data_IF_755897671452
#
_entry.id   IF_755897671452
#
_cell.length_a   1.000
_cell.length_b   1.000
_cell.length_c   1.000
_cell.angle_alpha   90.00
_cell.angle_beta   90.00
_cell.angle_gamma   90.00
#
_symmetry.space_group_name_H-M   'P 1'
#
loop_
_entity.id
_entity.type
_entity.pdbx_description
1 polymer ?
#
# COMPACT_ATOMS: atom_id res chain seq x y z
N UNK A 1 -39.57 -3.66 -7.07
CA UNK A 1 -38.74 -4.80 -6.50
C UNK A 1 -37.50 -4.15 -5.98
N UNK A 2 -37.47 -4.31 -4.46
CA UNK A 2 -36.11 -3.81 -3.81
C UNK A 2 -35.28 -5.18 -4.02
N UNK A 3 -34.12 -5.00 -4.48
CA UNK A 3 -33.44 -6.10 -4.55
C UNK A 3 -32.53 -6.30 -3.19
N UNK A 4 -33.09 -6.93 -2.31
CA UNK A 4 -32.64 -7.26 -0.72
C UNK A 4 -31.13 -7.51 -1.26
N UNK A 5 -30.00 -6.88 -0.89
CA UNK A 5 -28.42 -7.23 -0.79
C UNK A 5 -28.46 -8.75 0.09
N UNK A 6 -28.14 -9.67 -0.19
CA UNK A 6 -28.02 -11.05 0.46
C UNK A 6 -26.46 -10.68 1.39
N UNK A 7 -26.93 -10.43 2.66
CA UNK A 7 -26.37 -10.27 4.19
C UNK A 7 -25.38 -11.81 4.33
N UNK A 8 -25.41 -12.47 3.77
CA UNK A 8 -24.21 -13.47 3.88
C UNK A 8 -22.70 -13.24 3.70
N UNK A 9 -22.30 -13.51 4.47
CA UNK A 9 -20.84 -13.43 5.46
C UNK A 9 -20.42 -14.80 4.31
N UNK A 10 -19.18 -14.44 3.30
CA UNK A 10 -18.39 -15.67 2.76
C UNK A 10 -17.68 -16.72 3.76
N UNK A 11 -17.79 -17.62 3.26
CA UNK A 11 -17.15 -18.98 3.86
C UNK A 11 -15.49 -18.96 4.03
N UNK A 12 -15.16 -19.81 4.59
CA UNK A 12 -13.38 -19.58 4.40
C UNK A 12 -13.01 -19.79 2.91
N UNK A 13 -13.92 -21.29 2.53
CA UNK A 13 -13.41 -21.67 1.02
C UNK A 13 -13.54 -20.47 -0.18
N UNK A 14 -15.06 -19.85 -0.15
CA UNK A 14 -15.24 -18.61 -0.86
C UNK A 14 -14.48 -17.43 -0.66
N UNK A 15 -13.73 -16.96 0.64
CA UNK A 15 -12.69 -16.35 0.60
C UNK A 15 -11.57 -16.24 -0.02
N UNK A 16 -10.22 -18.10 0.43
CA UNK A 16 -9.54 -18.45 -0.10
C UNK A 16 -9.66 -18.28 -1.81
N UNK A 17 -10.81 -19.07 -2.46
CA UNK A 17 -11.11 -18.70 -3.90
C UNK A 17 -10.87 -17.51 -4.19
N UNK A 18 -11.89 -16.56 -3.57
CA UNK A 18 -11.93 -14.63 -4.05
C UNK A 18 -10.67 -14.43 -4.48
N UNK A 19 -9.34 -14.62 -3.19
CA UNK A 19 -8.03 -14.25 -2.88
C UNK A 19 -7.21 -14.54 -3.83
N UNK A 20 -7.06 -16.19 -4.03
CA UNK A 20 -6.02 -16.78 -5.19
C UNK A 20 -6.84 -16.27 -6.44
N UNK A 21 -7.95 -15.56 -7.25
CA UNK A 21 -7.84 -15.37 -8.28
C UNK A 21 -6.51 -14.53 -9.10
N UNK A 22 -6.03 -14.76 -9.82
CA UNK A 22 -4.94 -14.23 -10.25
C UNK A 22 -5.43 -12.86 -11.09
N UNK A 23 -6.93 -12.37 -11.72
CA UNK A 23 -7.33 -11.42 -11.23
C UNK A 23 -7.54 -10.51 -10.43
N UNK A 24 -7.60 -10.82 -9.29
CA UNK A 24 -8.24 -10.07 -7.62
C UNK A 24 -7.71 -8.98 -7.32
N UNK A 25 -8.13 -7.96 -7.58
CA UNK A 25 -7.25 -6.33 -7.87
C UNK A 25 -7.53 -6.04 -6.25
N UNK A 26 -7.53 -6.59 -5.38
CA UNK A 26 -7.76 -6.10 -3.81
C UNK A 26 -6.56 -6.75 -3.10
N UNK A 27 -5.00 -6.84 -3.78
CA UNK A 27 -4.36 -7.91 -3.12
C UNK A 27 -2.64 -6.83 -2.85
N UNK A 28 -2.08 -6.90 -1.71
CA UNK A 28 -1.07 -6.18 -1.87
C UNK A 28 -0.03 -6.50 -2.97
N UNK A 29 1.03 -6.01 -3.77
CA UNK A 29 1.61 -6.37 -4.42
C UNK A 29 3.05 -7.31 -4.06
N UNK A 30 3.35 -8.59 -3.70
CA UNK A 30 4.55 -8.91 -3.31
C UNK A 30 5.70 -7.94 -3.22
N UNK A 31 6.75 -7.63 -2.92
CA UNK A 31 7.78 -7.54 -3.18
C UNK A 31 8.52 -8.74 -4.01
N UNK A 32 9.03 -8.52 -4.97
CA UNK A 32 9.87 -9.25 -5.77
C UNK A 32 11.14 -9.61 -5.34
N UNK A 33 11.67 -11.33 -4.89
CA UNK A 33 12.89 -11.74 -4.25
C UNK A 33 14.06 -11.25 -4.63
N UNK A 34 14.53 -9.87 -5.48
CA UNK A 34 15.28 -9.70 -6.47
C UNK A 34 15.47 -8.05 -6.27
N UNK A 35 14.49 -7.39 -5.38
CA UNK A 35 14.30 -6.32 -5.32
C UNK A 35 15.37 -5.03 -5.22
N UNK A 36 15.51 -4.28 -6.03
CA UNK A 36 16.36 -2.72 -5.19
C UNK A 36 15.89 -2.57 -4.22
N UNK A 37 17.01 -2.11 -3.72
CA UNK A 37 16.66 -1.13 -2.69
C UNK A 37 15.69 0.05 -2.49
N UNK A 38 16.17 0.79 -3.48
CA UNK A 38 14.85 1.93 -4.03
C UNK A 38 13.15 1.53 -3.89
N UNK A 39 13.18 0.24 -4.36
CA UNK A 39 11.86 -0.84 -4.48
C UNK A 39 11.59 -0.98 -3.15
N UNK A 40 12.46 -1.51 -2.11
CA UNK A 40 12.20 -2.32 -0.75
C UNK A 40 11.98 -1.31 -0.19
N UNK A 41 12.45 0.14 -0.15
CA UNK A 41 12.07 1.16 0.62
C UNK A 41 11.06 1.70 0.05
N UNK A 42 10.17 2.10 -1.07
CA UNK A 42 8.91 2.55 -1.75
C UNK A 42 7.84 1.27 -1.04
N UNK A 43 8.50 -0.05 -1.29
CA UNK A 43 7.63 -1.02 -0.03
C UNK A 43 7.18 -0.95 1.26
N UNK A 44 8.50 -0.65 1.97
CA UNK A 44 8.35 -0.38 3.43
C UNK A 44 7.35 1.13 3.84
N UNK A 45 7.57 2.09 2.48
CA UNK A 45 6.63 3.40 2.79
C UNK A 45 5.06 3.21 2.55
N UNK A 46 4.78 2.13 2.13
CA UNK A 46 3.83 1.95 1.40
C UNK A 46 3.30 1.15 2.35
N UNK A 47 3.77 0.00 2.95
CA UNK A 47 3.18 -0.81 4.20
C UNK A 47 2.88 0.64 5.33
N UNK A 48 3.56 1.46 5.79
CA UNK A 48 3.63 2.17 7.08
C UNK A 48 2.38 2.89 6.57
N UNK A 49 1.99 3.62 5.49
CA UNK A 49 0.79 4.07 4.99
C UNK A 49 -0.18 3.44 5.26
N UNK A 50 -0.56 2.33 4.58
CA UNK A 50 -1.81 0.97 4.56
C UNK A 50 -1.54 0.68 6.54
N UNK A 51 -0.57 0.35 7.32
CA UNK A 51 -0.55 0.31 9.06
C UNK A 51 -1.32 1.84 9.25
N UNK A 52 -1.25 3.03 9.08
CA UNK A 52 -1.60 3.68 9.87
C UNK A 52 -2.59 4.54 9.47
N UNK A 53 -3.52 4.01 7.94
CA UNK A 53 -4.95 4.11 7.47
C UNK A 53 -5.85 3.01 8.53
N UNK A 54 -5.12 1.92 8.66
CA UNK A 54 -5.34 0.50 9.49
C UNK A 54 -5.87 0.99 10.95
N UNK A 55 -4.81 1.31 11.95
CA UNK A 55 -4.86 1.88 13.12
C UNK A 55 -6.05 2.94 13.03
N UNK A 56 -5.65 4.17 12.44
CA UNK A 56 -6.60 4.97 12.19
C UNK A 56 -8.15 4.83 11.95
N UNK A 57 -8.11 3.73 11.48
CA UNK A 57 -9.63 3.40 10.66
C UNK A 57 -10.08 4.77 9.82
N UNK A 58 -9.43 5.50 9.12
CA UNK A 58 -9.34 6.60 8.31
C UNK A 58 -9.98 5.83 7.05
N UNK A 59 -11.04 6.13 6.19
CA UNK A 59 -11.81 5.83 4.96
C UNK A 59 -10.60 6.50 4.23
N UNK A 60 -10.83 5.84 2.48
CA UNK A 60 -10.18 5.82 1.28
C UNK A 60 -10.39 7.24 1.16
N UNK A 61 -11.72 8.08 1.02
CA UNK A 61 -11.41 9.02 0.56
C UNK A 61 -11.06 10.22 1.15
N UNK A 62 -11.12 10.21 2.61
CA UNK A 62 -10.70 11.01 4.15
C UNK A 62 -9.07 11.20 3.59
N UNK A 63 -8.52 10.03 3.65
CA UNK A 63 -6.72 9.98 3.57
C UNK A 63 -6.78 10.49 2.13
N UNK A 64 -7.30 10.33 1.32
CA UNK A 64 -6.67 11.07 -0.23
C UNK A 64 -6.85 12.73 0.10
N UNK A 65 -8.53 13.18 0.21
CA UNK A 65 -8.19 14.27 0.51
C UNK A 65 -7.28 15.01 1.29
N UNK A 66 -6.88 14.12 2.96
CA UNK A 66 -5.62 14.94 3.41
C UNK A 66 -4.44 14.77 2.70
N UNK A 67 -3.92 13.78 2.06
CA UNK A 67 -2.86 13.38 1.27
C UNK A 67 -2.74 14.48 -0.22
N UNK A 68 -3.76 15.33 -0.41
CA UNK A 68 -4.31 15.71 -1.50
C UNK A 68 -3.89 15.16 -2.63
N UNK A 69 -4.25 14.07 -2.81
CA UNK A 69 -4.12 12.82 -4.07
C UNK A 69 -5.70 12.15 -4.15
N UNK A 70 -5.49 11.61 -5.72
CA UNK A 70 -6.65 10.53 -6.19
C UNK A 70 -6.96 9.57 -5.21
N UNK A 71 -8.22 9.05 -5.28
CA UNK A 71 -8.24 7.88 -4.65
C UNK A 71 -7.76 6.30 -5.38
N UNK A 72 -7.69 6.79 -6.61
CA UNK A 72 -6.32 5.74 -7.34
C UNK A 72 -4.94 5.58 -6.88
N UNK A 73 -4.66 6.49 -6.97
CA UNK A 73 -3.32 6.31 -6.54
C UNK A 73 -2.63 6.56 -5.40
N UNK A 74 -3.76 6.64 -4.75
CA UNK A 74 -3.75 6.05 -2.59
C UNK A 74 -3.69 4.71 -3.35
N UNK A 75 -5.23 4.00 -3.57
CA UNK A 75 -5.23 2.51 -3.83
C UNK A 75 -3.85 1.87 -4.30
N UNK A 76 -3.17 2.70 -5.36
CA UNK A 76 -1.70 2.05 -5.55
C UNK A 76 -0.69 1.77 -4.61
N UNK A 77 -0.80 3.57 -3.20
CA UNK A 77 0.21 3.14 -2.12
C UNK A 77 -0.37 2.28 -1.21
N UNK A 78 -1.61 1.73 -0.94
CA UNK A 78 -2.43 0.76 -0.17
C UNK A 78 -2.11 -0.68 -1.14
N UNK A 79 -1.90 -0.60 -1.79
CA UNK A 79 -1.51 -2.10 -2.62
C UNK A 79 -0.19 -2.19 -2.70
N UNK A 80 0.68 -1.75 -2.62
CA UNK A 80 1.80 -1.43 -2.61
C UNK A 80 2.70 -1.66 -4.19
N UNK A 81 1.79 -1.04 -5.13
CA UNK A 81 1.75 -0.95 -6.42
C UNK A 81 3.25 0.09 -7.03
N UNK A 82 4.06 -0.72 -6.46
CA UNK A 82 5.60 0.34 -6.40
C UNK A 82 6.17 0.80 -7.40
N UNK A 83 5.89 0.36 -8.53
CA UNK A 83 6.39 0.25 -10.21
C UNK A 83 5.45 1.56 -10.48
N UNK A 84 4.37 2.06 -10.16
CA UNK A 84 3.63 3.39 -10.32
C UNK A 84 3.85 4.53 -9.37
N UNK A 85 5.14 4.09 -8.77
CA UNK A 85 5.09 5.16 -7.24
C UNK A 85 6.61 5.67 -7.50
N UNK A 86 6.65 6.83 -7.11
CA UNK A 86 7.92 7.92 -7.13
C UNK A 86 8.09 8.00 -5.83
N UNK A 87 9.46 8.00 -5.60
CA UNK A 87 10.19 7.98 -4.37
C UNK A 87 9.89 9.13 -3.08
N UNK A 88 9.70 10.13 -3.93
CA UNK A 88 9.75 11.56 -3.39
C UNK A 88 8.01 11.60 -3.59
N UNK A 89 6.94 11.42 -4.16
CA UNK A 89 5.68 11.24 -3.82
C UNK A 89 4.68 10.83 -2.83
N UNK A 90 5.99 9.40 -2.53
CA UNK A 90 5.90 8.81 -1.26
C UNK A 90 6.20 9.49 0.15
N UNK A 91 7.58 9.89 0.11
CA UNK A 91 7.58 10.59 1.18
C UNK A 91 7.32 11.64 1.47
N UNK A 92 6.76 12.50 0.41
CA UNK A 92 5.70 14.03 0.56
C UNK A 92 4.22 12.91 1.52
N UNK A 93 4.10 11.93 1.61
CA UNK A 93 3.20 11.35 2.11
C UNK A 93 3.24 11.15 3.56
N UNK A 94 4.23 10.81 3.70
CA UNK A 94 5.09 10.29 5.01
C UNK A 94 5.41 11.69 5.72
N UNK A 95 5.36 12.97 5.09
CA UNK A 95 5.60 14.38 6.02
C UNK A 95 4.02 14.77 6.67
N UNK A 96 3.08 14.44 5.44
CA UNK A 96 1.74 14.96 5.86
C UNK A 96 1.38 14.18 7.20
N UNK A 97 1.65 12.88 6.68
CA UNK A 97 0.89 12.17 7.76
C UNK A 97 1.62 11.75 9.73
N UNK A 98 2.78 12.77 9.26
CA UNK A 98 3.96 13.05 10.36
C UNK A 98 4.41 11.66 10.76
N UNK A 99 4.17 10.43 9.61
CA UNK A 99 5.16 9.06 10.00
C UNK A 99 6.45 9.51 10.05
N UNK A 100 7.46 9.06 11.49
CA UNK A 100 8.54 8.71 10.96
C UNK A 100 9.16 7.70 10.44
N UNK A 101 9.85 8.18 9.61
CA UNK A 101 10.22 6.66 9.07
C UNK A 101 12.59 7.20 9.00
N UNK A 102 12.73 5.93 9.00
CA UNK A 102 14.42 6.22 8.98
C UNK A 102 14.37 5.08 7.56
N UNK A 103 16.12 6.29 7.22
CA UNK A 103 15.94 5.83 5.68
C UNK A 103 17.81 5.10 6.06
N UNK A 104 18.62 3.85 6.11
CA UNK A 104 19.73 3.60 5.51
C UNK A 104 20.09 3.43 4.40
N UNK A 105 21.64 4.38 4.12
CA UNK A 105 22.16 3.97 3.28
C UNK A 105 23.75 3.54 3.34
N UNK A 106 23.68 2.31 3.28
CA UNK A 106 24.63 0.92 3.26
C UNK A 106 25.81 1.72 1.81
N UNK A 107 26.74 2.33 2.25
CA UNK A 107 28.34 2.53 1.19
C UNK A 107 28.48 0.95 1.77
N UNK A 108 29.31 0.40 0.24
CA UNK A 108 29.97 -0.57 0.28
C UNK A 108 31.65 0.59 -0.15
N UNK A 109 31.97 1.11 0.63
CA UNK A 109 33.73 1.40 0.57
C UNK A 109 34.03 0.34 0.64
N UNK A 110 34.47 -0.14 -0.39
CA UNK A 110 36.18 -1.10 -0.45
C UNK A 110 37.31 0.33 -0.42
N UNK A 111 37.55 0.51 0.39
CA UNK A 111 39.55 1.00 1.16
C UNK A 111 40.21 0.50 -0.09
N UNK A 112 40.22 0.68 -0.73
CA UNK A 112 41.79 1.08 -1.54
C UNK A 112 42.59 0.95 -0.99
#
# INVERSE_FOLDING_TARGET
MVNIKNNRKETREETIKRLSDPNYQGGNYALPENASESEKIKYEICQNIAKYKRINEIYLKDLAYELGISQTKLDNILYCRINLLKLDELANCLEKLQIPFHLEIAGNTKRA
#
